data_IF_985644285159
#
_entry.id   IF_985644285159
#
_cell.length_a   1.000
_cell.length_b   1.000
_cell.length_c   1.000
_cell.angle_alpha   90.00
_cell.angle_beta   90.00
_cell.angle_gamma   90.00
#
_symmetry.space_group_name_H-M   'P 1'
#
loop_
_entity.id
_entity.type
_entity.pdbx_description
1 polymer ?
#
# COMPACT_ATOMS: atom_id res chain seq x y z
N UNK A 1 -16.08 -24.25 5.17
CA UNK A 1 -15.53 -22.67 5.64
C UNK A 1 -14.76 -22.61 4.73
N UNK A 2 -14.72 -21.64 3.52
CA UNK A 2 -13.58 -21.22 2.14
C UNK A 2 -12.76 -20.66 2.99
N UNK A 3 -11.58 -21.41 2.94
CA UNK A 3 -10.13 -21.16 3.57
C UNK A 3 -9.55 -19.59 2.50
N UNK A 4 -10.42 -18.67 2.50
CA UNK A 4 -9.86 -17.66 1.48
C UNK A 4 -10.28 -16.46 3.10
N UNK A 5 -10.69 -16.88 3.94
CA UNK A 5 -11.28 -15.87 4.73
C UNK A 5 -9.96 -15.85 6.24
N UNK A 6 -9.23 -16.86 6.30
CA UNK A 6 -8.35 -17.11 6.94
C UNK A 6 -7.12 -15.98 6.66
N UNK A 7 -6.91 -15.25 4.91
CA UNK A 7 -6.07 -15.27 5.03
C UNK A 7 -5.46 -13.26 5.49
N UNK A 8 -6.95 -13.01 5.24
CA UNK A 8 -7.78 -11.30 5.50
C UNK A 8 -7.47 -10.90 6.83
N UNK A 9 -7.79 -11.86 7.78
CA UNK A 9 -7.90 -11.48 9.51
C UNK A 9 -6.46 -11.68 10.03
N UNK A 10 -5.33 -11.88 9.12
CA UNK A 10 -3.89 -11.68 9.98
C UNK A 10 -3.28 -10.67 9.40
N UNK A 11 -3.46 -9.46 8.68
CA UNK A 11 -2.76 -8.61 8.03
C UNK A 11 -3.60 -7.31 8.59
N UNK A 12 -2.48 -6.76 10.00
CA UNK A 12 -2.44 -5.65 11.03
C UNK A 12 -1.77 -4.59 10.21
N UNK A 13 -2.68 -4.39 9.13
CA UNK A 13 -2.43 -2.59 8.56
C UNK A 13 -2.40 -1.60 9.41
N UNK A 14 -1.56 -0.89 9.40
CA UNK A 14 -1.82 0.06 10.13
C UNK A 14 -1.82 1.73 9.40
N UNK A 15 -2.85 2.53 9.66
CA UNK A 15 -2.63 3.91 8.70
C UNK A 15 -1.17 5.09 8.71
N UNK A 16 -0.42 5.20 7.77
CA UNK A 16 0.21 6.02 7.94
C UNK A 16 -0.16 7.19 7.65
N UNK A 17 -0.64 8.13 8.74
CA UNK A 17 -0.42 9.66 8.27
C UNK A 17 -0.10 10.47 7.72
N UNK A 18 1.37 10.27 7.91
CA UNK A 18 2.50 11.07 7.13
C UNK A 18 2.39 10.56 5.68
N UNK A 19 1.93 11.40 4.60
CA UNK A 19 2.81 10.61 3.52
C UNK A 19 4.22 11.02 3.03
N UNK A 20 5.09 11.45 4.02
CA UNK A 20 6.16 11.90 3.52
C UNK A 20 7.40 11.09 3.98
N UNK A 21 6.55 10.11 4.96
CA UNK A 21 7.39 8.65 5.79
C UNK A 21 7.34 7.41 5.04
N UNK A 22 6.73 8.27 3.64
CA UNK A 22 6.64 6.63 2.45
C UNK A 22 7.82 6.31 2.04
N UNK A 23 8.51 7.26 1.98
CA UNK A 23 10.37 6.83 1.52
C UNK A 23 10.62 5.93 2.29
N UNK A 24 10.19 5.88 3.43
CA UNK A 24 10.77 4.63 4.41
C UNK A 24 9.95 3.25 3.91
N UNK A 25 9.03 3.15 3.50
CA UNK A 25 8.61 1.98 2.70
C UNK A 25 9.30 1.26 1.55
N UNK A 26 10.21 2.04 0.83
CA UNK A 26 10.75 1.52 -0.43
C UNK A 26 10.46 -0.15 -0.35
N UNK A 27 10.46 -0.63 -1.59
CA UNK A 27 10.64 -2.01 -1.15
C UNK A 27 9.44 -2.94 -1.11
N UNK A 28 8.46 -2.24 -0.13
CA UNK A 28 7.92 -3.24 0.72
C UNK A 28 6.21 -3.03 0.62
N UNK A 29 5.64 -4.14 1.14
CA UNK A 29 3.99 -3.93 0.45
C UNK A 29 3.78 -2.84 1.54
N UNK A 30 2.61 -1.92 0.98
CA UNK A 30 1.59 -1.16 1.43
C UNK A 30 0.45 -1.25 0.84
N UNK A 31 -0.87 -0.91 1.23
CA UNK A 31 -2.20 -0.78 1.05
C UNK A 31 -2.32 0.53 0.81
N UNK A 32 -2.72 0.90 -0.37
CA UNK A 32 -3.51 2.32 -0.55
C UNK A 32 -5.37 2.52 -0.53
N UNK A 33 -5.52 2.95 0.16
CA UNK A 33 -7.29 3.41 0.12
C UNK A 33 -7.58 4.65 -0.89
N UNK A 34 -8.07 4.68 -2.03
CA UNK A 34 -8.18 5.50 -3.22
C UNK A 34 -9.07 6.29 -2.91
N UNK A 35 -9.75 7.69 -3.29
CA UNK A 35 -10.51 8.18 -2.66
C UNK A 35 -11.89 7.82 -3.88
N UNK A 36 -11.62 6.72 -5.16
CA UNK A 36 -12.66 6.20 -5.51
C UNK A 36 -13.38 5.37 -4.70
N UNK A 37 -12.80 4.86 -3.43
CA UNK A 37 -13.23 3.67 -2.78
C UNK A 37 -12.45 1.87 -3.00
N UNK A 38 -11.61 2.32 -3.79
CA UNK A 38 -10.94 0.84 -4.22
C UNK A 38 -10.18 1.04 -3.05
N UNK A 39 -9.39 -0.31 -2.79
CA UNK A 39 -8.36 -0.52 -2.15
C UNK A 39 -7.61 -1.53 -2.69
N UNK A 40 -6.03 -1.19 -2.64
CA UNK A 40 -4.80 -1.95 -3.33
C UNK A 40 -3.82 -2.38 -2.64
N UNK A 41 -3.42 -3.47 -2.35
CA UNK A 41 -1.96 -4.08 -2.21
C UNK A 41 -0.92 -3.86 -3.24
N UNK A 42 0.08 -3.19 -2.71
CA UNK A 42 1.08 -2.37 -3.33
C UNK A 42 2.28 -2.46 -3.03
N UNK A 43 3.47 -2.90 -4.00
CA UNK A 43 4.66 -2.64 -3.57
C UNK A 43 5.36 -1.62 -4.11
N UNK A 44 5.50 -1.05 -2.90
CA UNK A 44 6.13 0.57 -3.29
C UNK A 44 7.87 0.45 -3.79
N UNK A 45 7.52 1.13 -5.07
CA UNK A 45 9.16 1.61 -5.56
C UNK A 45 9.65 2.91 -5.40
N UNK A 46 8.53 4.21 -5.51
CA UNK A 46 9.00 5.22 -5.24
C UNK A 46 7.83 6.24 -4.39
N UNK A 47 9.02 6.83 -4.11
CA UNK A 47 7.94 8.03 -3.43
C UNK A 47 8.30 9.46 -3.83
N UNK A 48 7.12 10.18 -4.63
CA UNK A 48 7.78 11.32 -4.44
C UNK A 48 6.32 12.15 -4.48
N UNK A 49 6.75 13.35 -3.69
CA UNK A 49 5.57 14.47 -2.94
C UNK A 49 4.29 14.73 -4.44
N UNK A 50 4.94 14.33 -5.61
CA UNK A 50 3.18 14.25 -6.47
C UNK A 50 2.79 12.69 -6.49
N UNK A 51 3.56 12.03 -6.53
CA UNK A 51 3.28 10.38 -7.00
C UNK A 51 3.68 9.42 -6.36
N UNK A 52 3.33 8.03 -6.40
CA UNK A 52 4.00 6.80 -6.07
C UNK A 52 3.75 5.99 -7.15
N UNK A 53 5.31 5.18 -7.54
CA UNK A 53 5.11 3.94 -8.25
C UNK A 53 5.83 2.82 -7.24
N UNK A 54 5.31 1.95 -8.43
CA UNK A 54 5.01 0.50 -7.80
C UNK A 54 4.77 -0.59 -8.69
N UNK A 55 4.52 -1.65 -7.81
CA UNK A 55 4.02 -2.66 -8.48
C UNK A 55 2.63 -3.29 -8.06
N UNK A 56 1.57 -3.32 -8.55
CA UNK A 56 -0.06 -3.51 -8.43
C UNK A 56 -0.03 -5.09 -9.20
N UNK A 57 -1.21 -5.81 -8.43
CA UNK A 57 -1.44 -7.04 -9.16
C UNK A 57 -2.66 -6.98 -9.86
N UNK A 58 -2.90 -6.51 -10.75
CA UNK A 58 -4.31 -6.15 -11.74
C UNK A 58 -5.41 -7.54 -11.86
N UNK A 59 -4.88 -8.86 -11.12
CA UNK A 59 -5.80 -10.23 -11.12
C UNK A 59 -5.21 -10.95 -12.30
N UNK A 60 -4.40 -10.43 -13.69
CA UNK A 60 -4.06 -11.42 -14.38
C UNK A 60 -2.12 -11.29 -14.48
N UNK A 61 -1.61 -10.13 -14.02
CA UNK A 61 -0.41 -9.86 -14.17
C UNK A 61 -0.04 -8.94 -13.26
N UNK A 62 1.33 -8.80 -12.91
CA UNK A 62 1.70 -7.91 -11.57
C UNK A 62 2.52 -6.99 -12.90
N UNK A 63 1.99 -5.50 -13.08
CA UNK A 63 2.08 -4.52 -13.27
C UNK A 63 2.72 -3.12 -12.75
N UNK A 64 3.98 -2.37 -13.10
CA UNK A 64 4.43 -1.27 -12.90
C UNK A 64 2.62 -0.42 -13.59
N UNK A 65 2.76 0.20 -11.98
CA UNK A 65 1.95 1.49 -12.15
C UNK A 65 2.45 2.59 -11.09
N UNK A 66 1.94 4.09 -11.62
CA UNK A 66 2.45 5.38 -10.98
C UNK A 66 1.60 5.56 -10.78
N UNK A 67 0.80 5.83 -9.55
CA UNK A 67 -0.34 6.60 -8.85
C UNK A 67 -0.31 8.06 -8.27
N UNK A 68 -1.04 8.62 -8.72
CA UNK A 68 -0.96 10.64 -8.17
C UNK A 68 -1.58 10.54 -6.92
N UNK A 69 -0.88 11.02 -6.33
CA UNK A 69 -1.19 11.35 -4.49
C UNK A 69 -2.29 11.81 -4.19
N UNK A 70 -2.68 13.12 -5.11
CA UNK A 70 -4.05 13.49 -5.10
C UNK A 70 -5.38 12.27 -5.10
N UNK A 71 -5.02 11.36 -5.63
CA UNK A 71 -5.96 10.41 -6.07
C UNK A 71 -6.62 9.08 -4.83
N UNK A 72 -5.28 9.13 -3.93
CA UNK A 72 -4.74 8.33 -2.61
C UNK A 72 -5.58 8.59 -1.56
N UNK A 73 -6.31 8.71 -0.96
CA UNK A 73 -7.13 9.07 0.56
C UNK A 73 -6.47 8.68 1.43
N UNK A 74 -5.77 7.70 2.09
CA UNK A 74 -4.80 7.21 2.80
C UNK A 74 -3.85 5.76 2.54
N UNK A 75 -2.63 5.75 3.31
CA UNK A 75 -1.83 4.57 2.68
C UNK A 75 -1.90 3.71 4.49
N UNK A 76 -1.71 2.48 3.97
CA UNK A 76 -1.33 1.13 5.08
C UNK A 76 -0.09 0.76 4.80
N UNK A 77 0.88 0.20 6.37
CA UNK A 77 1.54 -0.64 6.22
C UNK A 77 1.40 -1.84 6.96
N UNK A 78 1.99 -2.71 6.96
CA UNK A 78 1.83 -3.72 7.75
C UNK A 78 2.59 -3.41 9.04
N UNK A 79 1.76 -3.90 9.76
CA UNK A 79 2.03 -3.57 11.77
C UNK A 79 3.80 -4.26 11.91
N UNK A 80 4.42 -5.20 10.88
CA UNK A 80 5.68 -5.23 11.48
C UNK A 80 6.72 -3.87 10.54
N UNK A 81 6.46 -3.64 9.47
CA UNK A 81 6.80 -2.82 9.05
C UNK A 81 6.72 -1.40 9.56
N UNK A 82 5.51 -1.38 10.09
CA UNK A 82 5.50 -0.15 10.90
C UNK A 82 6.33 -0.06 11.94
N UNK A 83 6.38 -0.75 12.79
CA UNK A 83 6.95 -1.05 14.30
C UNK A 83 8.65 -0.76 13.64
N UNK A 84 9.03 -1.35 12.86
CA UNK A 84 10.50 -1.47 12.53
C UNK A 84 11.03 0.09 11.76
N UNK A 85 10.17 0.86 11.65
CA UNK A 85 10.50 1.85 10.55
C UNK A 85 9.74 3.11 11.45
N UNK A 86 9.44 3.10 12.07
CA UNK A 86 8.95 4.22 13.37
C UNK A 86 9.66 4.81 14.37
#
# INVERSE_FOLDING_TARGET
>A
MDNRDLYYNEMPFINIQDKRRLKNYEDKLVMIKSKLGFTHLFRLRECNPKYITGIMYTGKQFEPVKIPLNNIECFYATKLDYNNLK
#
